data_IF_770020844757
#
_entry.id   IF_770020844757
#
_cell.length_a   1.000
_cell.length_b   1.000
_cell.length_c   1.000
_cell.angle_alpha   90.00
_cell.angle_beta   90.00
_cell.angle_gamma   90.00
#
_symmetry.space_group_name_H-M   'P 1'
#
loop_
_entity.id
_entity.type
_entity.pdbx_description
1 polymer ?
#
# COMPACT_ATOMS: atom_id res chain seq x y z
N UNK A 1 -15.66 -36.24 11.07
CA UNK A 1 -14.43 -36.63 10.85
C UNK A 1 -13.99 -37.83 9.79
N UNK A 2 -13.42 -36.86 9.20
CA UNK A 2 -12.60 -38.12 7.51
C UNK A 2 -11.51 -38.90 8.41
N UNK A 3 -11.74 -40.11 7.97
CA UNK A 3 -10.76 -40.98 8.10
C UNK A 3 -10.52 -41.01 6.83
N UNK A 4 -8.98 -40.29 6.63
CA UNK A 4 -7.96 -41.03 5.55
C UNK A 4 -7.58 -42.25 6.10
N UNK A 5 -7.70 -43.36 6.06
CA UNK A 5 -6.87 -44.46 6.97
C UNK A 5 -5.27 -44.52 6.10
N UNK A 6 -4.24 -43.71 6.51
CA UNK A 6 -3.17 -44.06 6.03
C UNK A 6 -2.61 -45.64 5.88
N UNK A 7 -1.82 -45.17 4.69
CA UNK A 7 -1.47 -46.77 4.42
C UNK A 7 -0.17 -46.95 4.59
N UNK A 8 0.05 -48.41 5.37
CA UNK A 8 1.48 -48.45 6.07
C UNK A 8 1.69 -50.06 4.89
N UNK A 9 3.21 -50.01 4.92
CA UNK A 9 3.53 -51.03 4.50
C UNK A 9 4.84 -51.85 5.26
N UNK A 10 4.23 -53.27 5.58
CA UNK A 10 5.14 -53.98 7.13
C UNK A 10 6.02 -55.06 5.76
N UNK A 11 7.02 -54.98 6.23
CA UNK A 11 8.21 -56.22 5.39
C UNK A 11 9.05 -57.15 6.31
N UNK A 12 8.59 -58.21 6.53
CA UNK A 12 8.91 -59.16 7.47
C UNK A 12 8.79 -60.18 7.11
N UNK A 13 10.36 -61.29 7.35
CA UNK A 13 10.38 -62.46 6.88
C UNK A 13 9.17 -63.71 7.53
N UNK A 14 9.14 -63.26 8.97
CA UNK A 14 8.09 -63.95 9.37
C UNK A 14 6.99 -63.76 9.21
N UNK A 15 6.08 -64.90 9.03
CA UNK A 15 4.89 -64.69 8.42
C UNK A 15 3.49 -64.24 9.61
N UNK A 16 4.24 -65.15 10.72
CA UNK A 16 3.27 -64.97 12.02
C UNK A 16 3.70 -63.86 12.60
N UNK A 17 4.84 -63.41 12.95
CA UNK A 17 4.80 -61.64 13.22
C UNK A 17 4.19 -60.37 12.25
N UNK A 18 4.41 -60.97 11.32
CA UNK A 18 3.79 -59.95 10.09
C UNK A 18 2.53 -59.82 9.98
N UNK A 19 1.62 -61.22 9.82
CA UNK A 19 0.27 -61.22 9.92
C UNK A 19 -0.14 -60.87 11.52
N UNK A 20 0.46 -61.07 12.65
CA UNK A 20 0.02 -60.47 14.09
C UNK A 20 0.08 -58.49 13.55
N UNK A 21 1.30 -58.25 13.20
CA UNK A 21 1.43 -56.94 13.33
C UNK A 21 0.29 -56.13 12.47
N UNK A 22 -0.20 -56.66 10.92
CA UNK A 22 -0.81 -56.34 10.18
C UNK A 22 -2.39 -56.28 10.89
N UNK A 23 -2.56 -57.46 11.55
CA UNK A 23 -3.97 -57.51 12.19
C UNK A 23 -4.31 -56.62 13.03
N UNK A 24 -3.32 -56.30 14.08
CA UNK A 24 -3.65 -55.06 15.21
C UNK A 24 -3.57 -53.47 14.33
N UNK A 25 -2.47 -53.78 13.18
CA UNK A 25 -2.78 -52.15 12.84
C UNK A 25 -4.22 -51.98 11.97
N UNK A 26 -4.60 -53.06 11.33
CA UNK A 26 -5.62 -52.97 10.93
C UNK A 26 -6.85 -52.63 11.53
N UNK A 27 -6.93 -53.37 12.76
CA UNK A 27 -7.65 -52.96 13.73
C UNK A 27 -8.11 -51.62 14.49
N UNK A 28 -6.57 -50.83 14.61
CA UNK A 28 -6.13 -50.05 14.82
C UNK A 28 -6.62 -48.80 13.55
N UNK A 29 -7.63 -49.23 12.60
CA UNK A 29 -7.74 -48.03 11.72
C UNK A 29 -6.83 -47.73 10.34
N UNK A 30 -5.97 -48.47 10.03
CA UNK A 30 -4.54 -48.42 9.03
C UNK A 30 -4.66 -49.40 7.79
N UNK A 31 -4.78 -49.23 6.70
CA UNK A 31 -4.91 -50.00 5.67
C UNK A 31 -3.55 -50.45 5.59
N UNK A 32 -3.09 -51.89 5.26
CA UNK A 32 -2.27 -52.81 5.88
C UNK A 32 -1.10 -53.39 4.63
N UNK A 33 -0.29 -53.15 3.86
CA UNK A 33 0.23 -53.63 2.92
C UNK A 33 1.56 -54.95 3.68
N UNK A 34 1.57 -56.09 2.95
CA UNK A 34 2.36 -56.97 3.39
C UNK A 34 3.73 -57.48 1.87
N UNK A 35 4.74 -57.32 2.81
CA UNK A 35 5.78 -58.09 2.12
C UNK A 35 6.53 -58.84 2.72
N UNK A 36 6.94 -60.26 2.06
CA UNK A 36 8.11 -61.36 3.01
C UNK A 36 9.33 -60.99 3.14
N UNK A 37 10.13 -59.90 1.92
CA UNK A 37 11.32 -60.20 2.19
C UNK A 37 11.68 -58.54 1.43
N UNK A 38 12.60 -57.79 1.87
CA UNK A 38 12.79 -56.72 1.70
C UNK A 38 12.94 -56.37 -0.23
N UNK A 39 12.87 -57.54 -1.33
CA UNK A 39 12.89 -57.49 -2.47
C UNK A 39 11.62 -56.91 -3.07
N UNK A 40 10.48 -57.74 -2.63
CA UNK A 40 8.84 -57.69 -2.88
C UNK A 40 8.30 -56.09 -1.89
N UNK A 41 8.80 -56.37 -0.87
CA UNK A 41 9.02 -55.13 0.11
C UNK A 41 9.04 -53.67 -0.89
N UNK A 42 10.29 -53.30 -1.52
CA UNK A 42 10.44 -52.40 -2.20
C UNK A 42 9.90 -52.03 -3.68
N UNK A 43 9.12 -53.36 -4.41
CA UNK A 43 8.02 -53.43 -4.88
C UNK A 43 6.91 -52.89 -5.35
N UNK A 44 6.31 -53.27 -3.97
CA UNK A 44 5.34 -52.77 -2.94
C UNK A 44 5.06 -51.53 -2.48
N UNK A 45 6.70 -51.30 -2.38
CA UNK A 45 6.30 -48.82 -2.10
C UNK A 45 6.39 -48.49 -3.62
N UNK A 46 6.92 -49.30 -3.93
CA UNK A 46 7.12 -48.55 -5.69
C UNK A 46 5.27 -48.63 -6.23
N UNK A 47 4.94 -49.51 -6.47
CA UNK A 47 3.85 -49.94 -6.77
C UNK A 47 2.24 -48.45 -6.21
N UNK A 48 2.39 -48.53 -4.76
CA UNK A 48 1.48 -48.45 -3.80
C UNK A 48 1.68 -47.33 -3.35
N UNK A 49 2.50 -46.66 -3.36
CA UNK A 49 3.39 -45.52 -2.56
C UNK A 49 2.29 -45.59 -1.30
N UNK A 50 2.64 -46.15 -0.08
CA UNK A 50 2.45 -46.19 1.42
C UNK A 50 2.86 -44.51 1.95
N UNK A 51 2.22 -44.58 3.38
CA UNK A 51 2.13 -43.57 3.54
C UNK A 51 3.76 -43.69 4.72
N UNK A 52 3.97 -44.91 5.43
CA UNK A 52 4.85 -45.41 6.51
C UNK A 52 5.30 -46.96 5.81
N UNK A 53 6.49 -47.29 5.83
CA UNK A 53 7.04 -48.25 6.15
C UNK A 53 7.66 -49.12 7.21
N UNK A 54 7.00 -50.25 7.54
CA UNK A 54 7.69 -51.08 8.92
C UNK A 54 8.10 -52.08 8.31
N UNK A 55 9.89 -52.22 8.33
CA UNK A 55 10.51 -53.26 7.94
C UNK A 55 11.45 -53.90 9.22
N UNK A 56 11.78 -55.23 8.84
CA UNK A 56 12.93 -55.57 9.93
C UNK A 56 14.06 -55.55 9.36
N UNK A 57 15.08 -55.45 9.78
CA UNK A 57 16.67 -55.69 9.68
C UNK A 57 17.08 -56.73 8.59
N UNK A 58 16.58 -58.12 9.60
CA UNK A 58 17.30 -59.24 9.08
C UNK A 58 16.30 -60.24 8.36
N UNK A 59 16.37 -60.17 7.12
CA UNK A 59 15.73 -60.75 5.61
C UNK A 59 15.85 -60.90 5.05
N UNK A 60 16.01 -62.21 4.44
CA UNK A 60 16.52 -62.78 3.07
C UNK A 60 16.73 -62.14 1.73
N UNK A 61 16.92 -61.98 0.97
CA UNK A 61 17.25 -60.80 -0.71
C UNK A 61 18.01 -59.99 -0.59
N UNK A 62 17.17 -59.02 0.55
CA UNK A 62 17.44 -57.62 0.57
C UNK A 62 17.16 -57.33 1.83
N UNK A 63 18.28 -56.62 2.97
CA UNK A 63 18.27 -56.13 4.04
C UNK A 63 17.39 -55.35 4.74
N UNK A 64 17.04 -54.79 5.73
CA UNK A 64 16.63 -53.45 6.05
C UNK A 64 17.19 -52.30 6.00
N UNK A 65 18.60 -52.60 6.03
CA UNK A 65 19.31 -51.46 6.14
C UNK A 65 19.45 -50.65 4.66
N UNK A 66 19.71 -51.52 3.53
CA UNK A 66 20.02 -51.55 2.35
C UNK A 66 18.09 -50.95 1.63
N UNK A 67 17.21 -51.52 2.03
CA UNK A 67 15.56 -50.91 2.00
C UNK A 67 15.53 -49.72 2.23
N UNK A 68 16.22 -49.27 3.74
CA UNK A 68 15.60 -47.79 4.08
C UNK A 68 16.45 -46.51 3.64
N UNK A 69 17.93 -47.04 3.05
CA UNK A 69 18.45 -46.38 1.83
C UNK A 69 18.16 -46.45 0.61
N UNK A 70 17.24 -47.10 0.28
CA UNK A 70 16.64 -47.04 -1.39
C UNK A 70 15.32 -46.33 -0.88
N UNK A 71 14.71 -46.36 0.15
CA UNK A 71 13.50 -45.61 0.14
C UNK A 71 13.47 -44.39 0.46
N UNK A 72 14.25 -43.51 1.44
CA UNK A 72 15.41 -42.54 1.89
C UNK A 72 14.92 -41.57 0.76
N UNK A 73 16.47 -42.33 -0.45
CA UNK A 73 16.50 -41.77 -1.77
C UNK A 73 15.47 -41.43 -2.65
N UNK A 74 14.44 -42.41 -2.40
CA UNK A 74 12.95 -41.89 -3.57
C UNK A 74 12.39 -41.22 -2.87
N UNK A 75 11.85 -41.21 -1.61
CA UNK A 75 11.03 -40.71 -1.11
C UNK A 75 10.98 -39.99 0.52
N UNK A 76 12.40 -38.73 0.46
CA UNK A 76 12.77 -38.60 1.63
C UNK A 76 12.00 -38.16 2.72
N UNK A 77 10.77 -37.82 2.56
CA UNK A 77 9.71 -37.54 3.78
C UNK A 77 8.61 -38.68 4.30
N UNK A 78 9.36 -39.78 3.80
CA UNK A 78 8.76 -41.62 4.11
C UNK A 78 9.29 -41.78 5.43
N UNK A 79 7.96 -41.93 6.05
CA UNK A 79 8.85 -42.40 7.51
C UNK A 79 8.82 -43.74 7.45
N UNK A 80 10.08 -44.02 7.73
CA UNK A 80 10.65 -45.65 7.82
C UNK A 80 10.84 -46.36 9.51
N UNK A 81 9.67 -47.02 10.09
CA UNK A 81 9.79 -47.79 10.86
C UNK A 81 10.73 -49.09 11.42
N UNK A 82 11.95 -49.35 12.23
CA UNK A 82 12.78 -50.48 11.92
C UNK A 82 12.21 -51.33 13.01
N UNK A 83 11.76 -52.53 13.12
CA UNK A 83 11.34 -53.59 14.15
C UNK A 83 12.48 -54.55 13.98
N UNK A 84 13.52 -54.84 15.02
CA UNK A 84 13.98 -55.82 14.46
C UNK A 84 14.08 -56.98 15.92
N UNK A 85 14.46 -58.30 16.08
CA UNK A 85 14.79 -59.33 17.03
C UNK A 85 16.56 -58.86 17.62
N UNK A 86 17.19 -58.55 16.34
CA UNK A 86 18.29 -58.07 16.53
C UNK A 86 18.74 -57.21 17.74
N UNK A 87 18.85 -57.53 18.94
CA UNK A 87 19.35 -55.95 19.70
C UNK A 87 20.83 -55.48 19.65
N UNK A 88 21.26 -55.88 18.59
CA UNK A 88 22.63 -55.20 18.62
C UNK A 88 22.52 -53.43 18.06
N UNK A 89 23.21 -52.86 19.31
CA UNK A 89 22.94 -51.30 19.06
C UNK A 89 23.66 -50.92 18.12
N UNK A 90 24.62 -51.58 17.40
CA UNK A 90 25.34 -50.79 15.85
C UNK A 90 24.18 -50.61 15.03
N UNK A 91 23.54 -51.66 14.27
CA UNK A 91 22.52 -52.07 13.80
C UNK A 91 21.37 -50.34 13.58
N UNK A 92 20.71 -50.30 14.96
CA UNK A 92 19.71 -49.85 15.65
C UNK A 92 20.54 -47.61 14.99
N UNK A 93 21.54 -47.43 15.51
CA UNK A 93 22.46 -46.49 15.26
C UNK A 93 22.58 -46.05 13.75
N UNK A 94 22.83 -47.55 12.85
CA UNK A 94 22.74 -47.22 11.63
C UNK A 94 21.92 -47.01 10.76
N UNK A 95 20.33 -47.41 11.16
CA UNK A 95 19.28 -47.77 10.35
C UNK A 95 18.56 -45.69 10.69
N UNK A 96 19.38 -45.36 12.41
CA UNK A 96 18.39 -44.44 12.61
C UNK A 96 19.54 -43.28 11.88
N UNK A 97 20.48 -43.43 11.19
CA UNK A 97 21.41 -42.16 10.68
C UNK A 97 21.36 -42.54 9.48
N UNK A 98 20.51 -43.22 8.42
CA UNK A 98 19.79 -43.66 7.15
C UNK A 98 18.44 -42.98 7.50
N UNK A 99 18.12 -42.36 8.15
CA UNK A 99 16.42 -41.56 8.06
C UNK A 99 15.54 -42.62 9.19
N UNK A 100 15.32 -43.39 9.22
CA UNK A 100 14.42 -44.21 10.28
C UNK A 100 14.22 -43.00 11.07
N UNK A 101 12.75 -43.14 11.33
CA UNK A 101 12.32 -42.29 12.05
C UNK A 101 12.02 -42.99 13.91
N UNK A 102 12.16 -44.13 13.69
CA UNK A 102 12.08 -44.97 14.94
C UNK A 102 12.82 -46.30 14.75
N UNK A 103 13.92 -47.29 15.81
CA UNK A 103 13.65 -48.77 16.34
C UNK A 103 12.96 -49.21 17.45
N UNK A 104 12.47 -50.52 17.31
CA UNK A 104 11.70 -51.02 17.67
C UNK A 104 12.80 -52.26 18.21
N UNK A 105 12.64 -52.90 19.51
CA UNK A 105 12.95 -54.12 19.53
C UNK A 105 11.92 -55.48 19.83
N UNK A 106 12.17 -56.11 19.06
CA UNK A 106 11.44 -57.66 18.75
C UNK A 106 11.75 -58.47 20.40
N UNK A 107 10.48 -59.37 21.12
CA UNK A 107 9.66 -59.02 20.64
C UNK A 107 9.17 -58.10 21.18
N UNK A 108 7.55 -57.05 20.71
CA UNK A 108 6.61 -56.44 20.88
C UNK A 108 5.99 -56.73 22.14
N UNK A 109 6.18 -56.84 23.63
CA UNK A 109 5.05 -57.56 24.10
C UNK A 109 4.00 -55.96 24.85
N UNK A 110 4.01 -55.05 24.24
CA UNK A 110 2.82 -54.55 24.61
C UNK A 110 3.57 -53.13 22.99
N UNK A 111 1.42 -53.66 21.70
CA UNK A 111 2.02 -53.13 20.29
C UNK A 111 1.08 -51.70 20.27
N UNK A 112 0.52 -51.03 21.59
CA UNK A 112 0.66 -49.68 21.30
C UNK A 112 1.58 -48.99 21.57
N UNK A 113 3.11 -49.59 21.59
CA UNK A 113 4.52 -48.72 21.50
C UNK A 113 4.65 -48.90 20.14
N UNK A 114 4.12 -49.70 18.87
CA UNK A 114 4.29 -49.08 17.94
C UNK A 114 3.35 -48.64 17.09
N UNK A 115 2.15 -48.74 17.68
CA UNK A 115 0.85 -48.03 16.84
C UNK A 115 1.46 -45.87 17.42
N UNK A 116 1.82 -46.15 18.92
CA UNK A 116 2.52 -44.60 19.16
C UNK A 116 3.23 -43.90 18.12
N UNK A 117 4.46 -44.78 17.48
CA UNK A 117 5.58 -44.46 16.95
C UNK A 117 4.94 -44.24 15.75
N UNK A 118 4.36 -45.32 14.77
CA UNK A 118 3.63 -44.85 13.82
C UNK A 118 2.97 -44.01 13.74
N UNK A 119 2.10 -43.39 14.35
CA UNK A 119 1.38 -42.02 14.35
C UNK A 119 1.95 -41.18 14.38
N UNK A 120 3.00 -40.96 15.32
CA UNK A 120 4.28 -39.93 15.81
C UNK A 120 5.00 -39.56 14.27
N UNK A 121 5.13 -40.68 13.46
CA UNK A 121 5.93 -40.76 12.46
C UNK A 121 5.35 -40.11 11.27
N UNK A 122 3.68 -40.43 10.99
CA UNK A 122 2.99 -39.69 10.26
C UNK A 122 2.53 -38.56 10.35
N UNK A 123 2.46 -37.95 11.51
CA UNK A 123 1.92 -36.65 11.85
C UNK A 123 3.13 -35.79 11.47
N UNK A 124 4.35 -36.32 11.72
CA UNK A 124 5.45 -35.08 11.42
C UNK A 124 6.01 -35.39 9.95
N UNK A 125 5.55 -36.20 9.33
CA UNK A 125 5.61 -36.40 7.70
C UNK A 125 4.71 -35.37 7.28
N UNK A 126 3.23 -35.48 7.56
CA UNK A 126 2.59 -34.41 7.35
C UNK A 126 2.60 -33.51 7.40
N UNK A 127 3.00 -32.64 9.08
CA UNK A 127 3.75 -31.85 9.22
C UNK A 127 4.71 -30.92 8.27
N UNK A 128 5.37 -31.50 7.78
CA UNK A 128 6.67 -31.18 6.80
C UNK A 128 5.99 -31.23 5.41
N UNK A 129 5.23 -31.72 4.78
CA UNK A 129 4.71 -31.71 3.71
C UNK A 129 3.15 -30.46 4.07
N UNK A 130 2.53 -30.58 4.65
CA UNK A 130 1.70 -29.39 5.14
C UNK A 130 2.74 -27.81 4.70
N UNK A 131 3.50 -27.64 5.63
CA UNK A 131 4.48 -26.73 6.19
C UNK A 131 4.87 -26.53 4.18
N UNK A 132 5.78 -27.58 3.73
CA UNK A 132 5.98 -27.35 2.34
C UNK A 132 4.94 -26.45 1.50
N UNK A 133 3.41 -27.30 1.24
CA UNK A 133 2.91 -26.61 0.35
C UNK A 133 2.24 -25.51 1.01
N UNK A 134 2.00 -24.96 2.05
CA UNK A 134 2.24 -23.43 2.63
C UNK A 134 2.88 -22.56 2.22
N UNK A 135 4.44 -22.90 2.18
CA UNK A 135 5.44 -22.44 1.49
C UNK A 135 5.17 -21.52 -0.03
N UNK A 136 5.01 -22.48 -0.19
CA UNK A 136 4.83 -23.05 -2.10
C UNK A 136 3.70 -22.08 -2.76
N UNK A 137 2.48 -22.19 -1.82
CA UNK A 137 1.39 -21.20 -2.16
C UNK A 137 1.53 -19.37 -1.68
N UNK A 138 2.59 -19.88 -0.33
CA UNK A 138 2.66 -17.95 0.22
C UNK A 138 3.48 -17.26 -0.79
N UNK A 139 4.52 -18.38 -1.38
CA UNK A 139 6.02 -17.40 -2.10
C UNK A 139 5.12 -17.00 -3.75
N UNK A 140 4.19 -17.95 -3.87
CA UNK A 140 3.02 -17.63 -5.61
C UNK A 140 2.03 -16.67 -5.10
N UNK A 141 1.63 -16.52 -4.09
CA UNK A 141 0.47 -15.43 -3.61
C UNK A 141 1.64 -13.99 -3.51
N UNK A 142 2.64 -14.06 -2.96
CA UNK A 142 3.47 -12.89 -2.68
C UNK A 142 4.01 -12.47 -4.27
N UNK A 143 4.69 -13.78 -5.08
CA UNK A 143 4.84 -12.91 -6.05
C UNK A 143 3.57 -12.54 -7.17
N UNK A 144 2.23 -12.52 -7.19
CA UNK A 144 1.53 -11.87 -7.60
C UNK A 144 0.64 -11.05 -7.08
N UNK A 145 0.97 -10.48 -5.25
CA UNK A 145 0.74 -9.33 -5.08
C UNK A 145 1.38 -8.58 -5.36
N UNK A 146 2.98 -8.86 -5.61
CA UNK A 146 4.16 -7.62 -6.10
C UNK A 146 3.88 -7.41 -7.39
N UNK A 147 3.45 -7.99 -8.35
CA UNK A 147 3.04 -7.78 -9.36
C UNK A 147 2.16 -6.95 -9.86
N UNK A 148 1.10 -7.28 -8.76
CA UNK A 148 -0.30 -6.36 -8.56
C UNK A 148 0.11 -5.15 -8.02
N UNK A 149 1.14 -5.50 -7.29
CA UNK A 149 1.01 -3.80 -6.40
C UNK A 149 2.27 -3.07 -7.76
N UNK A 150 3.29 -3.29 -8.53
CA UNK A 150 3.72 -2.91 -9.77
C UNK A 150 3.21 -2.21 -10.47
N UNK A 151 2.22 -3.29 -11.40
CA UNK A 151 1.45 -2.33 -12.19
C UNK A 151 0.45 -1.26 -11.41
N UNK A 152 0.07 -1.24 -10.24
CA UNK A 152 -0.51 -0.02 -9.62
C UNK A 152 0.03 1.48 -9.32
N UNK A 153 1.60 0.99 -9.37
CA UNK A 153 2.75 2.32 -9.13
C UNK A 153 2.93 2.59 -10.22
N UNK A 154 2.73 1.62 -11.44
CA UNK A 154 3.23 2.34 -12.96
C UNK A 154 1.89 3.46 -13.33
N UNK A 155 0.98 2.73 -12.57
CA UNK A 155 -0.24 3.31 -13.37
C UNK A 155 -0.40 4.90 -12.55
N UNK A 156 -0.57 4.93 -11.25
CA UNK A 156 -0.13 6.43 -10.11
C UNK A 156 1.18 7.09 -10.62
N UNK A 157 2.09 6.69 -11.23
CA UNK A 157 2.97 7.13 -11.29
C UNK A 157 2.85 8.08 -12.83
N UNK A 158 2.20 7.44 -14.26
CA UNK A 158 1.68 7.93 -15.32
C UNK A 158 0.49 9.13 -15.19
N UNK A 159 -0.36 8.66 -13.52
CA UNK A 159 -1.08 10.04 -13.15
C UNK A 159 -0.50 10.91 -12.82
N UNK A 160 0.28 11.05 -12.11
CA UNK A 160 1.56 11.93 -11.43
C UNK A 160 1.72 13.00 -12.37
N UNK A 161 2.59 12.45 -13.26
CA UNK A 161 3.01 12.74 -14.76
C UNK A 161 2.07 13.96 -15.68
N UNK A 162 0.95 13.33 -15.31
CA UNK A 162 -0.28 13.90 -16.27
C UNK A 162 -0.53 15.56 -14.80
N UNK A 163 -0.50 14.91 -13.79
CA UNK A 163 -0.78 16.35 -13.06
C UNK A 163 0.62 17.61 -13.05
N UNK A 164 1.23 16.52 -13.05
CA UNK A 164 2.61 17.62 -13.07
C UNK A 164 2.77 18.47 -14.57
N UNK A 165 2.60 17.91 -15.57
CA UNK A 165 2.06 18.35 -16.76
C UNK A 165 1.18 19.31 -17.11
N UNK A 166 0.10 19.67 -16.21
CA UNK A 166 -0.77 20.70 -16.10
C UNK A 166 -0.52 21.41 -15.44
N UNK A 167 0.61 22.02 -14.43
CA UNK A 167 0.68 22.87 -13.09
C UNK A 167 1.32 23.99 -14.07
N UNK A 168 1.36 24.75 -14.20
CA UNK A 168 2.23 25.88 -14.62
C UNK A 168 3.23 25.99 -14.30
N UNK A 169 4.43 26.31 -15.25
CA UNK A 169 6.09 26.67 -14.91
C UNK A 169 6.12 27.56 -13.77
N UNK A 170 7.10 27.09 -12.63
CA UNK A 170 7.26 27.85 -12.02
C UNK A 170 8.71 28.17 -11.27
N UNK A 171 9.70 29.12 -11.31
CA UNK A 171 8.36 30.60 -11.29
C UNK A 171 8.57 31.43 -12.54
N UNK A 172 6.73 31.86 -12.58
CA UNK A 172 6.52 32.51 -13.82
C UNK A 172 5.87 34.00 -13.40
N UNK A 173 6.91 34.57 -14.60
CA UNK A 173 6.77 35.82 -14.01
C UNK A 173 5.69 36.69 -14.96
N UNK A 174 4.85 38.08 -14.47
CA UNK A 174 4.37 38.36 -15.44
C UNK A 174 4.06 39.97 -14.82
N UNK A 175 5.23 41.04 -15.75
CA UNK A 175 5.18 41.79 -15.31
C UNK A 175 5.92 42.26 -14.10
N UNK A 176 5.56 42.95 -13.22
CA UNK A 176 6.06 43.24 -11.59
C UNK A 176 5.75 41.98 -10.63
N UNK A 177 5.07 40.88 -10.98
CA UNK A 177 4.46 39.97 -10.18
C UNK A 177 5.12 38.52 -10.77
N UNK A 178 5.98 38.08 -9.83
CA UNK A 178 6.03 36.91 -9.59
C UNK A 178 5.54 35.72 -8.87
N UNK A 179 5.24 33.88 -9.73
CA UNK A 179 4.12 32.91 -9.22
C UNK A 179 5.25 32.13 -8.93
N UNK A 180 5.16 31.83 -7.76
CA UNK A 180 5.96 30.49 -7.50
C UNK A 180 5.18 29.43 -6.71
N UNK A 181 5.52 28.37 -6.68
CA UNK A 181 4.19 27.09 -6.20
C UNK A 181 5.21 25.91 -6.25
N UNK A 182 4.89 25.33 -5.18
CA UNK A 182 5.25 23.81 -4.34
C UNK A 182 4.29 22.69 -4.43
N UNK A 183 4.26 21.80 -5.26
CA UNK A 183 3.30 20.65 -4.51
C UNK A 183 3.78 19.37 -4.13
N UNK A 184 3.53 19.09 -2.58
CA UNK A 184 4.13 17.66 -2.06
C UNK A 184 2.97 17.07 -1.47
N UNK A 185 2.63 15.68 -2.52
CA UNK A 185 1.44 14.72 -2.21
C UNK A 185 2.12 13.78 -0.82
N UNK A 186 1.22 13.50 -0.78
CA UNK A 186 1.23 12.54 0.41
C UNK A 186 1.27 11.11 -0.18
N UNK A 187 0.79 10.96 -0.87
CA UNK A 187 1.40 9.36 -2.08
C UNK A 187 1.92 9.67 -3.12
N UNK A 188 1.40 9.36 -4.46
CA UNK A 188 1.70 9.94 -5.81
C UNK A 188 1.28 10.95 -6.34
N UNK A 189 -0.27 10.97 -6.14
CA UNK A 189 -1.21 11.62 -6.85
C UNK A 189 -1.96 12.76 -5.98
N UNK A 190 -2.15 13.82 -5.82
CA UNK A 190 -2.35 15.21 -5.30
C UNK A 190 -3.69 15.22 -5.36
N UNK A 191 -4.65 15.32 -4.39
CA UNK A 191 -5.45 16.33 -4.53
C UNK A 191 -5.96 17.67 -4.64
N UNK A 192 -4.38 18.17 -4.17
CA UNK A 192 -4.11 19.98 -4.55
C UNK A 192 -3.82 19.89 -5.54
N UNK A 193 -4.13 21.31 -6.14
CA UNK A 193 -3.91 22.02 -7.09
C UNK A 193 -3.64 22.98 -7.57
N UNK A 194 -2.74 23.79 -8.15
CA UNK A 194 -2.77 25.11 -8.20
C UNK A 194 -2.68 25.63 -9.38
N UNK A 195 -2.69 26.59 -9.86
CA UNK A 195 -2.83 27.09 -11.86
C UNK A 195 -2.98 28.64 -11.40
N UNK A 196 -2.09 29.45 -12.25
CA UNK A 196 -2.72 31.04 -12.57
C UNK A 196 -1.90 31.04 -14.10
N UNK A 197 -3.01 32.30 -14.47
CA UNK A 197 -3.03 32.08 -16.08
C UNK A 197 -3.09 33.60 -15.68
N UNK A 198 -2.98 34.26 -17.19
CA UNK A 198 -2.76 35.46 -17.86
C UNK A 198 -4.55 35.47 -18.69
N UNK A 199 -5.42 36.29 -18.22
CA UNK A 199 -6.87 36.59 -18.51
C UNK A 199 -6.81 37.18 -19.96
N UNK A 200 -6.20 38.36 -19.80
CA UNK A 200 -5.79 39.21 -21.02
C UNK A 200 -4.87 40.01 -20.53
N UNK A 201 -4.41 40.97 -21.77
CA UNK A 201 -3.66 41.92 -21.72
C UNK A 201 -3.44 42.88 -20.13
N UNK A 202 -4.43 42.80 -19.46
CA UNK A 202 -4.49 43.24 -17.85
C UNK A 202 -4.37 43.04 -16.95
N UNK A 203 -5.20 41.57 -16.97
CA UNK A 203 -5.68 40.75 -15.95
C UNK A 203 -4.83 39.29 -15.59
N UNK A 204 -4.44 39.04 -14.61
CA UNK A 204 -4.22 37.99 -13.98
C UNK A 204 -4.37 37.23 -13.08
N UNK A 205 -5.13 36.12 -13.31
CA UNK A 205 -5.63 35.15 -12.48
C UNK A 205 -5.09 34.26 -11.74
N UNK A 206 -5.48 33.51 -10.64
CA UNK A 206 -5.14 32.34 -9.68
C UNK A 206 -5.50 31.66 -8.97
N UNK A 207 -5.76 30.26 -8.44
CA UNK A 207 -6.28 29.53 -7.59
C UNK A 207 -5.24 28.97 -7.14
N UNK A 208 -5.74 28.47 -5.95
CA UNK A 208 -5.47 27.58 -5.24
C UNK A 208 -6.61 26.75 -5.05
N UNK A 209 -6.73 24.95 -5.22
CA UNK A 209 -7.26 24.28 -4.55
C UNK A 209 -6.87 23.26 -3.74
N UNK A 210 -7.79 22.50 -2.71
CA UNK A 210 -7.84 21.23 -2.37
C UNK A 210 -9.10 20.72 -2.41
N UNK A 211 -8.65 19.27 -2.87
CA UNK A 211 -10.10 17.89 -2.97
C UNK A 211 -9.95 17.61 -1.81
N UNK A 212 -10.90 17.25 -1.24
CA UNK A 212 -11.67 16.48 -0.11
C UNK A 212 -11.02 14.96 -0.54
N UNK A 213 -10.09 14.36 0.49
CA UNK A 213 -9.32 13.05 0.28
C UNK A 213 -8.35 13.40 -0.38
N UNK A 214 -7.39 12.14 -0.73
CA UNK A 214 -6.03 12.06 -1.37
C UNK A 214 -6.20 10.84 -2.20
N UNK A 215 -5.36 10.84 -3.15
CA UNK A 215 -5.63 9.81 -3.96
C UNK A 215 -6.37 9.44 -5.52
N UNK A 216 -6.30 8.66 -6.10
CA UNK A 216 -6.54 8.93 -7.71
C UNK A 216 -8.28 9.71 -8.12
N UNK A 217 -8.54 9.36 -6.34
CA UNK A 217 -10.73 10.40 -6.49
C UNK A 217 -10.56 11.66 -6.42
N UNK A 218 -9.81 11.69 -5.94
CA UNK A 218 -9.15 13.60 -5.79
C UNK A 218 -8.17 13.78 -6.77
N UNK A 219 -7.45 13.18 -7.39
CA UNK A 219 -6.67 13.63 -8.51
C UNK A 219 -7.50 13.83 -10.03
N UNK A 220 -8.78 13.14 -10.12
CA UNK A 220 -9.63 13.54 -11.70
C UNK A 220 -10.21 14.71 -10.79
N UNK A 221 -10.66 15.02 -9.95
CA UNK A 221 -11.19 16.49 -9.90
C UNK A 221 -10.41 17.66 -10.15
N UNK A 222 -8.69 17.70 -9.63
CA UNK A 222 -7.82 18.38 -9.76
C UNK A 222 -8.37 18.68 -11.61
N UNK A 223 -8.01 17.68 -12.82
CA UNK A 223 -7.93 17.57 -14.45
C UNK A 223 -9.30 18.29 -14.41
N UNK A 224 -10.55 17.81 -13.93
CA UNK A 224 -11.66 18.63 -14.16
C UNK A 224 -11.49 20.21 -14.07
N UNK A 225 -10.84 20.38 -13.02
CA UNK A 225 -11.11 21.63 -12.55
C UNK A 225 -9.96 23.10 -13.12
N UNK A 226 -8.75 21.66 -13.83
CA UNK A 226 -8.02 22.25 -15.24
C UNK A 226 -8.57 22.95 -16.12
N UNK A 227 -9.70 21.52 -16.41
CA UNK A 227 -10.39 22.07 -17.68
C UNK A 227 -11.69 23.32 -17.70
N UNK A 228 -12.36 23.19 -16.48
CA UNK A 228 -13.67 23.90 -16.31
C UNK A 228 -12.70 25.41 -16.60
N UNK A 229 -11.96 25.67 -15.75
CA UNK A 229 -11.43 26.79 -16.28
C UNK A 229 -10.71 27.24 -17.08
N UNK A 230 -9.76 26.31 -17.33
CA UNK A 230 -9.37 26.76 -19.19
C UNK A 230 -10.87 27.06 -20.10
N UNK A 231 -12.10 26.00 -20.04
CA UNK A 231 -12.87 26.09 -20.71
C UNK A 231 -13.68 27.89 -20.67
N UNK A 232 -13.57 27.64 -19.60
CA UNK A 232 -14.47 29.57 -18.84
C UNK A 232 -12.98 30.58 -19.60
N UNK A 233 -11.89 30.30 -19.36
CA UNK A 233 -11.10 31.44 -20.50
C UNK A 233 -11.75 31.51 -21.65
N UNK A 234 -11.53 30.42 -22.80
CA UNK A 234 -12.38 30.65 -24.21
C UNK A 234 -13.40 31.09 -24.07
N UNK A 235 -14.19 30.95 -23.05
CA UNK A 235 -15.54 31.52 -23.62
C UNK A 235 -15.66 33.16 -23.62
N UNK A 236 -14.76 33.45 -22.59
CA UNK A 236 -14.36 34.78 -21.84
C UNK A 236 -13.96 35.77 -23.06
N UNK A 237 -12.69 35.10 -23.63
CA UNK A 237 -12.38 35.81 -25.05
C UNK A 237 -13.48 35.80 -25.56
N UNK A 238 -14.15 35.16 -26.31
CA UNK A 238 -15.05 34.81 -27.28
C UNK A 238 -16.57 35.71 -27.52
N UNK A 239 -16.74 35.74 -26.09
CA UNK A 239 -17.98 36.88 -25.60
C UNK A 239 -17.73 38.41 -25.51
N UNK A 240 -16.65 38.95 -25.12
CA UNK A 240 -16.25 40.06 -25.33
C UNK A 240 -16.84 40.69 -23.73
N UNK A 241 -17.09 39.44 -22.98
CA UNK A 241 -17.74 40.27 -21.49
C UNK A 241 -17.00 40.77 -20.86
N UNK A 242 -17.31 42.04 -19.84
CA UNK A 242 -16.76 42.58 -19.21
C UNK A 242 -15.98 42.65 -17.95
N UNK A 243 -16.08 41.67 -17.30
CA UNK A 243 -15.95 41.28 -16.27
C UNK A 243 -15.19 39.76 -16.03
N UNK A 244 -14.37 39.81 -15.34
CA UNK A 244 -14.28 38.38 -14.61
C UNK A 244 -14.06 38.11 -13.15
N UNK A 245 -15.45 38.00 -12.54
CA UNK A 245 -15.49 37.30 -11.33
C UNK A 245 -14.85 36.28 -11.17
N UNK A 246 -13.86 36.21 -9.28
CA UNK A 246 -14.07 35.32 -8.85
C UNK A 246 -15.25 33.97 -8.44
N UNK A 247 -16.10 35.26 -7.89
CA UNK A 247 -17.34 34.33 -6.89
C UNK A 247 -18.05 33.70 -8.31
N UNK A 248 -18.18 34.19 -9.72
CA UNK A 248 -18.86 33.71 -10.55
C UNK A 248 -18.33 32.37 -10.97
N UNK A 249 -16.62 32.31 -11.37
CA UNK A 249 -16.08 30.94 -11.79
C UNK A 249 -15.65 30.29 -10.73
N UNK A 250 -16.05 30.08 -8.93
CA UNK A 250 -16.35 29.40 -7.93
C UNK A 250 -17.92 28.73 -8.26
N UNK A 251 -18.86 29.56 -9.04
CA UNK A 251 -20.44 29.42 -9.06
C UNK A 251 -20.26 28.25 -10.06
N UNK A 252 -19.26 28.26 -11.05
CA UNK A 252 -19.76 27.35 -11.88
C UNK A 252 -19.12 26.06 -11.84
N UNK A 253 -17.88 26.19 -11.21
CA UNK A 253 -17.39 25.50 -10.81
C UNK A 253 -18.18 24.53 -9.79
N UNK A 254 -18.75 25.04 -8.63
CA UNK A 254 -19.77 23.96 -8.20
C UNK A 254 -20.49 23.14 -8.55
N UNK A 255 -21.09 24.32 -9.51
CA UNK A 255 -22.49 23.73 -10.66
C UNK A 255 -21.84 22.44 -10.98
N UNK A 256 -20.48 22.51 -11.60
CA UNK A 256 -20.44 21.40 -12.90
C UNK A 256 -19.66 19.99 -11.61
N UNK A 257 -19.42 20.36 -10.60
CA UNK A 257 -19.04 19.43 -9.55
C UNK A 257 -19.85 18.42 -8.64
N UNK A 258 -20.78 19.44 -8.81
CA UNK A 258 -22.13 18.96 -8.24
C UNK A 258 -23.20 17.54 -9.01
N UNK A 259 -22.75 18.08 -10.35
CA UNK A 259 -23.15 17.14 -11.72
C UNK A 259 -22.31 16.84 -12.15
N UNK A 260 -21.25 16.37 -11.76
CA UNK A 260 -20.49 15.15 -12.16
C UNK A 260 -20.67 14.00 -11.24
N UNK A 261 -21.20 14.25 -10.15
CA UNK A 261 -22.01 12.98 -8.86
C UNK A 261 -20.48 12.32 -8.51
N UNK A 262 -19.17 12.72 -8.69
CA UNK A 262 -17.96 11.81 -8.30
C UNK A 262 -17.94 11.62 -6.23
N UNK A 263 -18.74 12.84 -5.76
CA UNK A 263 -18.89 12.89 -4.15
C UNK A 263 -17.85 13.69 -3.64
N UNK A 264 -16.92 14.32 -4.32
CA UNK A 264 -16.24 15.03 -3.85
C UNK A 264 -16.10 16.57 -3.63
N UNK A 265 -16.06 17.56 -2.89
CA UNK A 265 -15.91 18.59 -3.02
C UNK A 265 -14.92 19.18 -2.56
N UNK A 266 -14.32 20.50 -2.65
CA UNK A 266 -12.93 21.72 -3.02
C UNK A 266 -13.25 22.42 -2.13
N UNK A 267 -12.27 22.75 -1.81
CA UNK A 267 -11.81 24.05 -0.50
C UNK A 267 -10.99 25.05 -1.76
N UNK A 268 -11.28 25.83 -2.00
CA UNK A 268 -10.87 26.94 -3.07
C UNK A 268 -10.49 27.99 -2.53
N UNK A 269 -9.45 28.60 -3.08
CA UNK A 269 -9.35 30.49 -2.88
C UNK A 269 -9.06 30.79 -4.42
N UNK A 270 -9.82 31.45 -5.02
CA UNK A 270 -9.44 32.25 -6.03
C UNK A 270 -9.29 33.25 -6.49
N UNK A 271 -8.50 34.25 -6.78
CA UNK A 271 -8.09 35.68 -7.44
C UNK A 271 -7.92 35.91 -8.37
N UNK A 272 -7.74 37.52 -8.65
CA UNK A 272 -7.55 38.16 -10.26
C UNK A 272 -6.81 39.62 -9.46
N UNK A 273 -6.36 39.32 -10.21
CA UNK A 273 -5.31 40.91 -10.36
C UNK A 273 -5.41 41.36 -11.53
N UNK A 274 -5.55 43.07 -11.56
CA UNK A 274 -5.94 44.06 -12.05
C UNK A 274 -3.99 45.03 -12.10
N UNK A 275 -3.82 44.36 -13.38
CA UNK A 275 -1.98 45.26 -13.26
C UNK A 275 -2.07 46.60 -13.32
N UNK A 276 -3.40 47.24 -13.96
CA UNK A 276 -3.42 48.84 -14.02
C UNK A 276 -3.61 49.66 -12.82
N UNK A 277 -4.90 48.71 -12.00
CA UNK A 277 -5.64 49.40 -11.00
C UNK A 277 -4.64 49.11 -9.72
N UNK A 278 -3.41 47.91 -9.85
CA UNK A 278 -2.83 46.85 -8.60
C UNK A 278 -4.20 46.41 -7.54
N UNK A 279 -5.60 46.52 -8.12
CA UNK A 279 -6.64 45.71 -7.13
C UNK A 279 -6.61 44.13 -7.20
N UNK A 280 -6.50 43.46 -6.41
CA UNK A 280 -6.88 42.26 -5.88
C UNK A 280 -8.32 41.87 -5.76
N UNK A 281 -8.74 41.50 -6.35
CA UNK A 281 -10.04 40.98 -6.39
C UNK A 281 -10.16 39.11 -6.13
N UNK A 282 -10.86 38.90 -5.33
CA UNK A 282 -10.59 37.69 -4.57
C UNK A 282 -11.99 36.92 -3.92
N UNK A 283 -11.85 35.54 -3.84
CA UNK A 283 -13.09 34.57 -3.69
C UNK A 283 -12.80 33.22 -3.00
N UNK A 284 -13.34 33.23 -1.72
CA UNK A 284 -12.93 32.26 -0.91
C UNK A 284 -14.20 31.17 -0.43
N UNK A 285 -14.15 30.05 -1.02
CA UNK A 285 -14.79 28.58 -0.98
C UNK A 285 -14.44 27.65 -0.01
N UNK A 286 -14.07 27.80 1.51
CA UNK A 286 -14.41 26.79 2.45
C UNK A 286 -12.69 26.80 2.70
N UNK A 287 -11.94 27.47 1.91
CA UNK A 287 -10.40 27.14 1.95
C UNK A 287 -9.70 27.70 3.62
N UNK A 288 -9.11 26.66 4.00
CA UNK A 288 -8.31 27.40 5.42
C UNK A 288 -6.93 26.46 4.98
N UNK A 289 -5.77 27.10 5.65
CA UNK A 289 -5.68 28.62 6.16
C UNK A 289 -6.20 29.36 5.25
N UNK A 290 -6.73 30.92 5.73
CA UNK A 290 -6.94 32.28 4.73
C UNK A 290 -5.22 32.94 4.25
N UNK A 291 -5.52 33.19 3.29
CA UNK A 291 -4.21 33.83 2.58
C UNK A 291 -3.38 34.56 3.17
N UNK A 292 -2.21 34.78 3.87
CA UNK A 292 -1.20 35.45 3.96
C UNK A 292 -0.76 36.70 3.65
N UNK A 293 -1.52 38.00 3.63
CA UNK A 293 -0.54 38.85 2.71
C UNK A 293 0.24 39.84 4.09
N UNK A 294 1.44 39.54 3.49
CA UNK A 294 2.93 40.07 4.29
C UNK A 294 3.40 41.30 3.05
N UNK A 295 4.10 42.40 4.44
CA UNK A 295 4.86 43.14 3.77
C UNK A 295 5.62 43.61 4.51
N UNK A 296 6.86 44.12 4.64
CA UNK A 296 7.87 44.92 5.70
C UNK A 296 7.38 45.74 6.65
N UNK A 297 6.12 45.73 6.99
CA UNK A 297 5.75 46.40 7.71
C UNK A 297 4.78 45.48 8.97
N UNK A 298 4.20 44.92 7.86
CA UNK A 298 2.86 44.05 8.51
C UNK A 298 2.46 42.52 8.01
N UNK A 299 1.97 42.14 8.82
CA UNK A 299 1.57 40.83 8.18
C UNK A 299 0.42 40.02 8.79
N UNK A 300 -0.64 39.75 7.95
CA UNK A 300 -2.01 39.43 7.99
C UNK A 300 -2.79 38.51 7.40
N UNK A 301 -3.55 38.29 7.84
CA UNK A 301 -4.47 37.52 6.81
C UNK A 301 -5.63 37.91 5.96
N UNK A 302 -5.78 37.84 5.12
CA UNK A 302 -7.02 37.93 3.99
C UNK A 302 -8.51 37.91 5.07
N UNK A 303 -9.34 38.47 4.99
CA UNK A 303 -10.58 38.17 5.22
C UNK A 303 -11.57 37.31 4.36
N UNK A 304 -12.23 36.66 4.68
CA UNK A 304 -12.88 35.85 3.41
C UNK A 304 -13.60 34.62 4.44
N UNK A 305 -15.24 34.02 3.66
CA UNK A 305 -15.67 33.05 3.85
C UNK A 305 -16.35 32.01 3.30
N UNK A 306 -17.03 31.44 2.97
CA UNK A 306 -17.27 31.04 1.81
C UNK A 306 -17.59 29.55 2.07
N UNK A 307 -18.65 28.61 1.67
CA UNK A 307 -18.98 27.50 1.58
C UNK A 307 -17.94 26.52 0.86
N UNK A 308 -17.61 25.09 0.88
CA UNK A 308 -16.69 24.37 -0.21
C UNK A 308 -17.68 24.38 -1.14
N UNK A 309 -16.41 24.09 -2.49
CA UNK A 309 -17.00 24.11 -3.63
C UNK A 309 -17.69 22.46 -3.89
N UNK A 310 -18.82 22.38 -4.69
CA UNK A 310 -19.02 21.27 -5.15
C UNK A 310 -19.76 20.43 -4.32
N UNK A 311 -20.09 20.68 -3.03
CA UNK A 311 -20.87 20.47 -1.79
C UNK A 311 -22.24 20.96 -1.44
N UNK A 312 -23.00 21.94 -2.16
CA UNK A 312 -24.25 22.70 -1.65
C UNK A 312 -24.12 23.23 -2.89
N UNK A 313 -25.63 22.71 -3.60
CA UNK A 313 -26.42 23.64 -4.55
C UNK A 313 -26.88 24.71 -4.55
N UNK A 314 -27.13 25.29 -3.56
CA UNK A 314 -26.86 27.13 -3.38
C UNK A 314 -26.00 27.93 -2.94
N UNK A 315 -24.84 27.39 -2.92
CA UNK A 315 -23.52 27.79 -2.38
C UNK A 315 -23.32 29.34 -2.99
N UNK A 316 -23.58 30.70 -2.46
CA UNK A 316 -23.19 31.85 -2.76
C UNK A 316 -21.83 32.22 -1.88
N UNK A 317 -21.20 32.87 -3.56
CA UNK A 317 -19.42 33.40 -3.13
C UNK A 317 -19.51 34.59 -2.88
N UNK A 318 -18.83 35.19 -2.45
CA UNK A 318 -18.54 36.76 -2.11
C UNK A 318 -17.52 36.86 -2.59
N UNK A 319 -16.73 38.32 -3.55
CA UNK A 319 -15.59 38.86 -4.03
C UNK A 319 -15.64 39.99 -3.13
N UNK A 320 -14.46 40.19 -2.42
CA UNK A 320 -14.07 40.58 -2.02
C UNK A 320 -12.71 41.28 -2.44
N UNK A 321 -12.00 42.45 -2.52
CA UNK A 321 -11.12 43.86 -3.04
C UNK A 321 -10.56 44.25 -2.06
N UNK A 322 -8.84 44.06 -2.37
CA UNK A 322 -7.88 44.54 -1.44
C UNK A 322 -6.95 45.33 -2.57
N UNK A 323 -6.24 46.21 -2.39
CA UNK A 323 -5.90 46.80 -2.59
C UNK A 323 -4.15 46.43 -2.74
N UNK A 324 -3.09 46.04 -4.00
CA UNK A 324 -2.10 45.81 -3.14
C UNK A 324 -1.05 46.23 -3.14
N UNK A 325 0.03 46.23 -1.84
CA UNK A 325 0.49 47.44 -1.87
C UNK A 325 2.16 47.14 -2.61
N UNK A 326 2.97 48.40 -2.76
CA UNK A 326 3.91 48.29 -4.15
C UNK A 326 5.01 46.92 -3.94
N UNK A 327 4.84 46.45 -2.57
CA UNK A 327 6.02 45.74 -2.01
C UNK A 327 5.00 44.30 -1.69
N UNK A 328 4.76 43.62 -1.86
CA UNK A 328 3.83 42.32 -0.84
C UNK A 328 4.10 41.17 -1.55
N UNK A 329 4.24 39.96 -0.42
CA UNK A 329 3.78 38.56 -1.01
C UNK A 329 2.98 38.38 -0.45
N UNK A 330 1.97 37.16 -1.10
CA UNK A 330 0.60 37.09 -0.57
C UNK A 330 1.20 35.33 -1.03
N UNK A 331 0.71 34.46 0.35
CA UNK A 331 0.93 32.83 0.10
C UNK A 331 -0.19 32.24 0.42
N UNK A 332 -0.32 31.31 0.08
CA UNK A 332 -1.64 30.56 -0.23
C UNK A 332 -1.36 29.43 0.43
N UNK A 333 -1.92 28.51 1.21
CA UNK A 333 -1.31 27.34 1.70
C UNK A 333 -2.58 26.42 1.94
N UNK A 334 -2.35 24.74 1.59
CA UNK A 334 -3.15 24.15 2.07
C UNK A 334 -3.29 23.42 2.87
N UNK A 335 -4.67 22.79 3.38
CA UNK A 335 -4.54 22.32 5.28
C UNK A 335 -3.80 21.65 5.82
N UNK A 336 -2.47 20.99 4.28
CA UNK A 336 -1.76 20.06 5.12
C UNK A 336 -0.70 20.27 5.55
N UNK A 337 -0.65 22.04 5.47
CA UNK A 337 0.07 22.83 6.48
C UNK A 337 0.10 23.36 7.52
N UNK A 338 -1.35 22.47 8.11
CA UNK A 338 -1.19 22.87 9.47
C UNK A 338 -1.27 22.43 10.10
N UNK A 339 -1.07 20.65 9.81
CA UNK A 339 -0.20 19.62 10.38
C UNK A 339 0.84 19.81 10.84
N UNK A 340 1.64 20.58 10.11
CA UNK A 340 3.16 21.18 10.20
C UNK A 340 2.91 22.31 11.58
N UNK A 341 2.48 23.08 11.97
CA UNK A 341 2.15 24.22 12.87
C UNK A 341 2.30 23.69 14.28
N UNK A 342 3.18 24.78 14.63
CA UNK A 342 3.15 24.46 16.70
C UNK A 342 1.78 24.73 17.08
N UNK A 343 1.39 24.17 17.91
CA UNK A 343 -0.27 24.01 18.64
C UNK A 343 -0.78 23.15 18.67
N UNK A 344 -1.84 22.98 19.60
CA UNK A 344 -2.30 21.26 20.06
C UNK A 344 -4.09 21.48 19.48
N UNK A 345 -4.55 23.51 19.04
CA UNK A 345 -5.74 23.73 18.64
C UNK A 345 -5.57 24.51 17.23
N UNK A 346 -6.53 24.18 16.58
CA UNK A 346 -6.56 24.71 15.10
C UNK A 346 -6.55 26.33 15.11
N UNK A 347 -7.08 27.03 16.51
CA UNK A 347 -6.62 28.69 16.67
C UNK A 347 -5.31 28.84 16.95
N UNK A 348 -4.60 27.61 17.79
CA UNK A 348 -3.18 27.91 18.34
C UNK A 348 -2.37 27.96 16.64
N UNK A 349 -2.28 26.93 15.50
CA UNK A 349 -1.85 26.89 14.52
C UNK A 349 -2.36 27.77 13.89
N UNK A 350 -3.30 28.57 14.13
CA UNK A 350 -3.76 29.91 12.85
C UNK A 350 -2.46 31.13 13.83
N UNK A 351 -2.96 30.92 14.63
CA UNK A 351 -2.49 32.21 15.39
C UNK A 351 -0.68 32.41 14.99
N UNK A 352 0.01 31.30 14.73
CA UNK A 352 1.49 30.88 14.70
C UNK A 352 2.17 31.10 12.68
N UNK A 353 1.06 30.68 11.90
CA UNK A 353 1.64 31.15 10.73
C UNK A 353 1.69 32.02 9.75
N UNK A 354 1.39 33.67 10.37
CA UNK A 354 1.76 35.07 9.80
C UNK A 354 2.99 35.12 10.25
N UNK A 355 3.33 34.34 11.36
CA UNK A 355 4.89 34.87 12.01
C UNK A 355 5.87 34.06 11.69
N UNK A 356 5.91 32.76 11.32
CA UNK A 356 6.34 31.97 10.38
C UNK A 356 6.54 32.18 9.10
N UNK A 357 5.25 33.20 8.14
CA UNK A 357 5.50 33.93 6.91
C UNK A 357 6.83 35.11 7.20
N UNK A 358 6.21 35.55 7.90
CA UNK A 358 7.12 36.84 8.18
C UNK A 358 8.56 36.76 8.63
N UNK A 359 9.15 35.65 9.40
CA UNK A 359 10.43 34.85 9.77
C UNK A 359 10.41 34.06 8.51
N UNK A 360 9.93 33.68 7.65
CA UNK A 360 10.40 33.34 6.05
C UNK A 360 10.80 34.47 5.20
N UNK A 361 10.47 35.79 5.51
CA UNK A 361 10.61 36.92 4.39
C UNK A 361 9.15 36.86 3.47
N UNK A 362 8.02 36.29 3.73
CA UNK A 362 7.07 35.90 2.21
C UNK A 362 7.86 35.10 1.27
N UNK A 363 8.89 34.61 1.81
CA UNK A 363 9.55 33.61 0.39
C UNK A 363 9.25 32.44 -0.21
N UNK A 364 9.17 31.73 -1.32
CA UNK A 364 8.66 30.33 -1.14
C UNK A 364 10.02 29.42 -0.42
N UNK A 365 10.85 29.97 -0.79
CA UNK A 365 11.85 29.25 0.09
C UNK A 365 12.47 29.19 1.23
N UNK A 366 12.07 30.54 1.67
CA UNK A 366 11.92 30.61 3.63
C UNK A 366 11.04 29.89 4.04
N UNK A 367 10.08 29.77 3.43
CA UNK A 367 8.82 28.41 3.87
C UNK A 367 9.22 27.41 3.96
N UNK A 368 9.99 26.86 2.58
CA UNK A 368 10.09 25.87 2.65
C UNK A 368 11.11 25.03 3.49
N UNK A 369 12.12 25.89 4.16
CA UNK A 369 13.14 25.61 5.12
C UNK A 369 12.99 25.59 6.69
N UNK A 370 11.65 26.75 6.42
CA UNK A 370 10.94 26.62 8.16
C UNK A 370 10.11 25.57 8.08
N UNK A 371 9.23 25.32 7.17
CA UNK A 371 8.58 23.80 7.33
C UNK A 371 9.04 22.41 7.28
N UNK A 372 10.31 22.59 7.26
CA UNK A 372 11.57 21.30 6.65
C UNK A 372 11.19 19.87 5.70
N UNK A 373 10.14 21.02 4.75
CA UNK A 373 9.95 20.50 3.63
C UNK A 373 10.55 19.02 2.96
N UNK A 374 11.82 19.43 2.93
CA UNK A 374 13.00 18.66 1.92
C UNK A 374 13.39 17.23 3.25
N UNK A 375 12.53 17.14 4.33
CA UNK A 375 13.32 16.08 5.23
C UNK A 375 12.10 15.21 5.16
N UNK A 376 10.70 15.55 5.14
CA UNK A 376 9.54 14.86 5.55
C UNK A 376 9.27 13.48 5.13
N UNK A 377 9.39 12.47 5.73
CA UNK A 377 9.13 11.14 4.67
C UNK A 377 7.89 10.98 4.86
N UNK A 378 6.65 10.75 5.38
CA UNK A 378 5.47 10.49 4.98
C UNK A 378 4.10 11.44 6.00
N UNK A 379 3.80 12.26 4.99
CA UNK A 379 2.75 13.37 5.47
C UNK A 379 1.22 12.75 5.44
N UNK A 380 0.31 12.88 6.44
CA UNK A 380 -0.98 12.63 6.84
C UNK A 380 -1.85 13.40 5.54
N UNK A 381 -1.34 14.70 5.27
CA UNK A 381 -2.35 14.67 3.84
C UNK A 381 -1.69 15.70 2.83
N UNK A 382 -2.00 15.93 1.68
CA UNK A 382 -1.12 16.64 0.90
C UNK A 382 -1.30 18.25 1.11
N UNK A 383 0.41 18.54 0.67
CA UNK A 383 0.82 20.06 0.84
C UNK A 383 1.07 20.87 -0.31
N UNK A 384 0.40 21.84 -0.42
CA UNK A 384 0.68 22.73 -1.42
C UNK A 384 0.44 24.16 -1.19
N UNK A 385 1.71 25.02 -1.59
CA UNK A 385 1.73 26.12 -1.72
C UNK A 385 1.86 27.18 -2.63
N UNK A 386 1.31 28.07 -2.95
CA UNK A 386 1.62 29.41 -3.83
C UNK A 386 1.68 30.79 -3.13
N UNK A 387 3.05 30.79 -3.62
CA UNK A 387 3.09 32.45 -2.96
C UNK A 387 3.34 33.31 -4.32
N UNK A 388 2.50 34.31 -4.49
CA UNK A 388 2.64 35.57 -5.01
C UNK A 388 3.77 36.55 -4.94
N UNK A 389 4.43 37.31 -5.37
CA UNK A 389 5.82 38.35 -4.99
C UNK A 389 5.51 39.07 -5.98
N UNK A 390 5.16 41.24 -5.57
CA UNK A 390 5.62 41.69 -6.28
C UNK A 390 6.69 42.66 -5.24
N UNK A 391 8.36 43.05 -6.06
CA UNK A 391 9.10 43.99 -5.75
C UNK A 391 10.27 43.87 -4.58
N UNK A 392 9.72 42.02 -3.99
CA UNK A 392 10.68 41.36 -2.85
C UNK A 392 12.00 41.24 -3.57
N UNK A 393 12.66 41.43 -2.55
CA UNK A 393 14.33 41.18 -2.73
C UNK A 393 14.06 39.86 -2.10
#
# INVERSE_FOLDING_TARGET
MQKTSATLLIIDDDDVVRASLAAYLEDSGFSVLQAGNGQQGLQVFEEHQPDLVICDLRMPQMGGLELIRQVSERAPQLPVIVVSGAGVMSDAVEALRLGAADYLIKPLEDLAVLEHSVRRALDRSRLVLENQRYRDKLEAANRELEASLHLLQEDQTAGRQVQMNMLPESPWVAGEFAFEHQIIPSLYLSGDFVDYFRVDERRIAFYLADVSGHGASSAFVTVLLKFMTTRLMFELKRSRMREFKPSEVLSHINRGLINSKLGKHVTMVGGVIDEESGLLTYAVGGHLPLPVLYTPEHCRYLEGRGLPVGLFDEATYQDLVVELPPQFSLSLMSDGILDLLPGDTLKDKEAALPEIVKAAGGSLDGLRQRFGLATLGEMPDDIALLVLSRNLQ
#
